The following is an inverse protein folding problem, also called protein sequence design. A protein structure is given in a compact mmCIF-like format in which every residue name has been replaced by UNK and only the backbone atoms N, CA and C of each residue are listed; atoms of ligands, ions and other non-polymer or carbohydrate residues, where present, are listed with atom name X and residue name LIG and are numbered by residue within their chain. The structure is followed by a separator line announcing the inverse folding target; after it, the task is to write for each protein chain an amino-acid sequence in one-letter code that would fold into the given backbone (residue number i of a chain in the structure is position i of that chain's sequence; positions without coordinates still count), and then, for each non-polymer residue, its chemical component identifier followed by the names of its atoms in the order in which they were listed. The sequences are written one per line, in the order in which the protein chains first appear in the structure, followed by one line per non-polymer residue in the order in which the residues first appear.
data_IF_830887395251
#
_entry.id   IF_830887395251
#
_cell.length_a   1.000
_cell.length_b   1.000
_cell.length_c   1.000
_cell.angle_alpha   90.00
_cell.angle_beta   90.00
_cell.angle_gamma   90.00
#
_symmetry.space_group_name_H-M   'P 1'
#
loop_
_entity.id
_entity.type
_entity.pdbx_description
1 polymer ?
#
# COMPACT_ATOMS: atom_id res chain seq x y z
N UNK A 1 -1.12 23.09 -1.60
CA UNK A 1 -1.25 22.19 -2.19
C UNK A 1 -0.80 21.18 -1.64
N UNK A 2 -1.51 19.52 -1.91
CA UNK A 2 -0.51 18.49 -1.50
C UNK A 2 0.39 18.16 -2.80
N UNK A 3 1.33 17.60 -2.47
CA UNK A 3 2.29 17.27 -3.61
C UNK A 3 3.07 15.75 -2.97
N UNK A 4 2.25 15.20 -4.07
CA UNK A 4 2.62 13.03 -3.75
C UNK A 4 3.81 12.87 -4.37
N UNK A 5 4.99 12.19 -4.65
CA UNK A 5 6.08 11.91 -5.13
C UNK A 5 5.66 10.21 -4.69
N UNK A 6 5.77 9.46 -6.04
CA UNK A 6 5.10 8.13 -6.58
C UNK A 6 5.68 7.98 -7.66
N UNK A 7 5.60 6.50 -8.21
CA UNK A 7 5.20 6.06 -9.41
C UNK A 7 4.35 5.04 -10.17
N UNK A 8 4.38 4.76 -11.07
CA UNK A 8 3.40 3.30 -11.67
C UNK A 8 3.72 2.11 -10.72
N UNK A 9 3.07 1.27 -10.47
CA UNK A 9 3.27 0.05 -9.89
C UNK A 9 4.31 0.07 -8.41
N UNK A 10 3.58 1.41 -7.65
CA UNK A 10 4.20 1.47 -6.18
C UNK A 10 3.47 1.37 -5.40
N UNK A 11 3.62 1.61 -3.87
CA UNK A 11 2.67 1.54 -2.55
C UNK A 11 1.76 3.27 -2.68
N UNK A 12 2.82 4.56 -3.43
CA UNK A 12 1.45 5.74 -4.00
C UNK A 12 0.20 5.86 -4.51
N UNK A 13 -0.13 4.43 -4.70
CA UNK A 13 -1.32 4.27 -5.38
C UNK A 13 -2.25 4.17 -4.22
N UNK A 14 -2.06 3.87 -3.17
CA UNK A 14 -2.92 3.83 -1.83
C UNK A 14 -3.23 5.46 -1.93
N UNK A 15 -2.13 6.04 -1.65
CA UNK A 15 -2.54 7.39 -1.11
C UNK A 15 -2.85 8.46 -2.14
N UNK A 16 -2.45 7.85 -3.44
CA UNK A 16 -3.57 8.36 -4.28
C UNK A 16 -5.14 8.24 -4.34
N UNK A 17 -5.35 6.95 -4.04
CA UNK A 17 -6.86 6.67 -3.74
C UNK A 17 -7.36 7.64 -2.85
N UNK A 18 -6.57 7.60 -1.67
CA UNK A 18 -6.83 8.54 -0.50
C UNK A 18 -7.08 10.07 -0.49
N UNK A 19 -6.21 10.49 -1.25
CA UNK A 19 -6.00 12.20 -1.91
C UNK A 19 -7.32 12.50 -2.83
N UNK A 20 -7.84 11.20 -3.53
CA UNK A 20 -9.06 11.22 -4.51
C UNK A 20 -10.22 11.11 -3.65
N UNK A 21 -10.50 10.24 -2.99
CA UNK A 21 -11.46 10.40 -1.69
C UNK A 21 -11.55 11.12 -0.79
N UNK A 22 -10.42 11.79 -0.33
CA UNK A 22 -10.80 13.39 0.58
C UNK A 22 -11.05 14.44 -0.66
N UNK A 23 -11.13 14.52 -1.84
CA UNK A 23 -11.78 15.53 -2.73
C UNK A 23 -10.19 16.66 -2.70
N UNK A 24 -9.13 16.09 -2.54
CA UNK A 24 -8.11 17.57 -2.54
C UNK A 24 -7.06 17.84 -3.53
N UNK A 25 -6.64 18.91 -3.91
CA UNK A 25 -6.03 18.79 -4.93
C UNK A 25 -4.61 18.68 -4.50
N UNK A 26 -4.21 17.90 -5.60
CA UNK A 26 -2.75 17.03 -5.55
C UNK A 26 -1.78 17.54 -7.06
N UNK A 27 -0.55 17.61 -6.60
CA UNK A 27 0.67 17.38 -7.67
C UNK A 27 1.20 15.63 -7.64
N UNK A 28 0.80 14.92 -8.77
CA UNK A 28 1.60 13.64 -8.69
C UNK A 28 3.10 14.34 -9.56
N UNK A 29 4.41 13.99 -8.91
CA UNK A 29 5.69 13.56 -8.93
C UNK A 29 5.60 12.50 -9.35
N UNK A 30 6.13 11.90 -10.61
CA UNK A 30 6.99 10.61 -10.89
C UNK A 30 8.03 10.64 -10.27
N UNK A 31 8.77 10.03 -9.23
CA UNK A 31 10.04 9.55 -8.61
C UNK A 31 10.03 8.20 -7.87
N UNK A 32 11.36 7.61 -7.94
CA UNK A 32 11.43 6.56 -7.16
C UNK A 32 12.98 6.59 -7.12
N UNK A 33 13.73 5.25 -6.16
CA UNK A 33 15.13 5.29 -5.92
C UNK A 33 15.43 4.47 -6.88
N UNK A 34 15.16 3.84 -7.91
CA UNK A 34 15.41 3.16 -8.71
C UNK A 34 15.27 3.00 -10.27
N UNK A 35 15.25 4.33 -10.55
CA UNK A 35 15.08 5.22 -11.80
C UNK A 35 16.05 6.59 -11.33
N UNK A 36 17.06 6.85 -12.34
CA UNK A 36 17.96 8.24 -12.26
C UNK A 36 17.45 9.19 -13.13
N UNK A 37 17.21 10.55 -12.45
CA UNK A 37 16.71 11.84 -13.32
C UNK A 37 16.38 12.79 -12.68
N UNK A 38 15.44 13.76 -12.87
CA UNK A 38 15.40 15.02 -12.19
C UNK A 38 13.94 14.49 -11.22
N UNK A 39 13.23 13.48 -11.13
CA UNK A 39 12.32 12.92 -9.87
C UNK A 39 12.97 12.24 -8.93
N UNK A 40 13.62 11.34 -9.00
CA UNK A 40 15.10 10.90 -8.01
C UNK A 40 15.50 12.09 -7.41
N UNK A 41 16.49 13.12 -8.02
CA UNK A 41 17.14 14.61 -7.63
C UNK A 41 15.51 15.50 -6.78
N UNK A 42 14.92 15.28 -7.05
CA UNK A 42 13.30 15.74 -6.46
C UNK A 42 12.81 15.51 -5.20
N UNK A 43 13.16 14.12 -4.73
CA UNK A 43 12.79 13.09 -4.18
C UNK A 43 13.80 13.36 -3.17
N UNK A 44 15.14 13.07 -3.74
CA UNK A 44 16.26 13.58 -2.36
C UNK A 44 16.47 14.70 -1.61
N UNK A 45 15.49 15.71 -2.42
CA UNK A 45 15.32 16.80 -1.55
C UNK A 45 14.90 16.78 -0.27
N UNK A 46 13.77 16.20 -0.32
CA UNK A 46 12.47 16.09 0.55
C UNK A 46 12.24 14.73 1.65
N UNK A 47 12.70 13.93 0.87
CA UNK A 47 13.33 12.43 1.60
C UNK A 47 14.83 11.62 1.39
N UNK A 48 15.49 11.95 2.96
CA UNK A 48 17.04 11.17 2.27
C UNK A 48 16.74 9.87 2.41
N UNK A 49 15.90 8.84 3.01
CA UNK A 49 15.37 7.38 2.07
C UNK A 49 15.20 7.15 0.79
N UNK A 50 14.97 8.20 0.22
CA UNK A 50 14.68 7.75 -1.72
C UNK A 50 12.77 7.18 -1.83
N UNK A 51 12.54 6.47 -0.72
CA UNK A 51 11.29 5.85 -0.55
C UNK A 51 10.41 6.43 -1.20
N UNK A 52 9.22 5.88 -1.93
CA UNK A 52 8.06 6.01 -2.25
C UNK A 52 6.84 5.33 -1.57
N UNK A 53 5.84 5.87 -0.52
CA UNK A 53 5.33 7.76 -1.22
C UNK A 53 6.20 8.34 -0.21
N UNK A 54 6.32 9.88 -0.46
CA UNK A 54 6.30 10.77 0.14
C UNK A 54 5.65 11.86 -0.03
N UNK A 55 4.78 12.64 1.01
CA UNK A 55 3.80 13.38 0.64
C UNK A 55 4.23 14.80 1.05
N UNK A 56 4.43 15.77 0.36
CA UNK A 56 4.58 17.86 0.84
C UNK A 56 3.45 17.97 1.19
N UNK A 57 2.93 18.31 2.67
CA UNK A 57 2.04 18.90 3.20
C UNK A 57 1.82 20.35 2.50
N UNK A 58 0.91 21.11 2.56
CA UNK A 58 0.58 22.94 1.99
C UNK A 58 1.36 23.61 2.64
N UNK A 59 1.75 22.92 3.94
CA UNK A 59 3.07 24.21 4.63
C UNK A 59 4.38 23.23 4.10
N UNK A 60 4.52 22.65 3.67
CA UNK A 60 5.97 22.45 3.42
C UNK A 60 6.82 21.28 3.96
N UNK A 61 5.43 21.21 5.37
CA UNK A 61 5.84 20.10 5.95
C UNK A 61 6.58 18.31 5.10
N UNK A 62 7.19 17.14 5.71
CA UNK A 62 6.83 16.27 4.67
C UNK A 62 6.43 14.96 5.62
N UNK A 63 5.64 13.92 5.23
CA UNK A 63 5.27 12.90 6.02
C UNK A 63 5.52 11.84 4.82
N UNK A 64 6.36 11.20 5.68
CA UNK A 64 6.57 9.66 4.80
C UNK A 64 6.07 8.40 5.48
N UNK A 65 5.97 7.17 4.61
CA UNK A 65 5.42 5.83 5.15
C UNK A 65 4.23 6.38 4.84
N UNK A 66 3.76 5.19 4.29
CA UNK A 66 2.36 4.96 3.50
C UNK A 66 1.04 4.64 4.64
N UNK A 67 1.31 4.10 5.90
CA UNK A 67 0.42 3.77 6.39
C UNK A 67 0.42 5.29 7.44
N UNK A 68 1.69 5.78 7.51
CA UNK A 68 1.47 7.71 8.50
C UNK A 68 0.56 8.54 7.19
N UNK A 69 0.57 8.60 6.25
CA UNK A 69 -0.08 9.06 5.52
C UNK A 69 -1.39 9.03 5.17
N UNK A 70 -1.81 8.12 5.36
CA UNK A 70 -3.28 7.04 5.58
C UNK A 70 -3.68 7.60 6.53
N UNK A 71 -3.08 7.82 7.76
CA UNK A 71 -4.06 7.88 8.80
C UNK A 71 -3.59 9.75 9.23
N UNK A 72 -2.63 10.19 8.56
CA UNK A 72 -2.86 11.56 8.76
C UNK A 72 -3.99 12.14 7.81
N UNK A 73 -4.52 11.82 6.64
CA UNK A 73 -5.33 12.19 5.93
C UNK A 73 -7.09 12.08 6.66
N UNK A 74 -6.58 10.79 6.82
CA UNK A 74 -7.96 9.98 7.44
C UNK A 74 -8.23 11.04 8.61
N UNK A 75 -7.57 11.71 9.31
CA UNK A 75 -7.77 12.09 10.90
C UNK A 75 -7.99 14.18 10.30
N UNK A 76 -7.50 14.45 9.14
CA UNK A 76 -7.39 16.02 8.56
C UNK A 76 -8.73 15.86 8.09
N UNK A 77 -9.33 14.99 7.09
CA UNK A 77 -10.66 14.54 6.36
C UNK A 77 -11.37 13.34 6.91
N UNK A 78 -12.01 13.89 7.61
CA UNK A 78 -12.73 12.85 8.85
C UNK A 78 -14.55 12.50 8.03
N UNK A 79 -14.77 13.72 7.41
CA UNK A 79 -15.62 13.33 6.29
C UNK A 79 -15.28 12.43 5.31
N UNK A 80 -14.13 11.88 4.52
CA UNK A 80 -13.78 11.29 3.60
C UNK A 80 -13.94 9.53 3.82
N UNK A 81 -14.52 9.38 4.72
CA UNK A 81 -14.23 7.57 5.32
C UNK A 81 -13.12 6.60 5.31
N UNK A 82 -12.25 7.49 5.33
CA UNK A 82 -11.00 6.75 5.36
C UNK A 82 -10.45 5.88 6.83
N UNK A 83 -11.15 6.54 7.63
CA UNK A 83 -10.81 6.30 8.82
C UNK A 83 -12.17 6.19 9.67
N UNK A 84 -12.64 5.00 10.43
CA UNK A 84 -14.10 4.89 10.92
C UNK A 84 -13.82 6.05 12.26
N UNK A 85 -14.96 7.02 12.28
CA UNK A 85 -15.59 7.60 12.95
C UNK A 85 -15.62 7.25 14.60
N UNK A 86 -16.30 5.92 14.70
CA UNK A 86 -15.85 4.77 16.17
C UNK A 86 -14.64 4.96 16.23
N UNK A 87 -14.51 4.86 17.90
CA UNK A 87 -12.88 4.84 18.27
C UNK A 87 -12.34 3.51 18.59
N UNK A 88 -13.61 2.44 18.26
CA UNK A 88 -13.03 0.96 18.90
C UNK A 88 -12.77 0.72 17.28
N UNK A 89 -13.70 0.80 15.99
CA UNK A 89 -13.21 0.56 15.18
C UNK A 89 -12.23 1.56 14.36
N UNK A 90 -11.93 2.58 14.74
CA UNK A 90 -10.77 3.02 14.15
C UNK A 90 -9.57 2.72 15.00
N UNK A 91 -9.56 1.69 15.96
CA UNK A 91 -8.39 1.35 16.19
C UNK A 91 -8.23 -0.15 15.92
N UNK A 92 -9.08 -0.84 15.67
CA UNK A 92 -9.20 -2.18 14.34
C UNK A 92 -8.25 -1.59 13.37
N UNK A 93 -8.70 -0.58 12.43
CA UNK A 93 -8.43 -0.04 11.58
C UNK A 93 -6.80 0.26 11.73
N UNK A 94 -6.43 1.01 11.98
CA UNK A 94 -5.15 1.59 12.74
C UNK A 94 -4.26 0.05 12.59
N UNK A 95 -4.66 -0.91 13.89
CA UNK A 95 -4.59 -1.81 13.80
C UNK A 95 -4.22 -3.09 12.63
N UNK A 96 -5.06 -3.09 11.64
CA UNK A 96 -5.32 -3.74 10.40
C UNK A 96 -3.79 -2.89 9.08
N UNK A 97 -3.67 -1.77 9.29
CA UNK A 97 -2.65 -0.97 8.70
C UNK A 97 -1.39 -1.19 9.05
N UNK A 98 -1.37 -1.04 10.34
CA UNK A 98 0.46 -1.42 11.39
C UNK A 98 0.00 -3.01 10.45
N UNK A 99 -0.57 -3.70 10.44
CA UNK A 99 -0.46 -5.55 10.18
C UNK A 99 0.36 -5.32 8.78
N UNK A 100 -0.78 -4.54 7.81
CA UNK A 100 -0.26 -4.98 6.28
C UNK A 100 1.01 -4.16 6.28
N UNK A 101 1.66 -3.31 7.03
CA UNK A 101 3.19 -2.40 6.69
C UNK A 101 3.50 -3.25 7.28
N UNK A 102 3.65 -3.87 8.62
CA UNK A 102 4.95 -4.76 9.50
C UNK A 102 4.69 -5.76 8.82
N UNK A 103 3.82 -7.14 8.21
CA UNK A 103 4.44 -8.15 7.96
C UNK A 103 4.06 -8.71 6.43
N UNK A 104 3.37 -8.04 6.00
CA UNK A 104 2.87 -8.48 4.36
C UNK A 104 3.87 -7.43 3.66
N UNK A 105 3.88 -5.78 3.64
CA UNK A 105 4.68 -4.94 3.15
C UNK A 105 6.11 -5.12 3.15
N UNK A 106 6.41 -5.01 4.34
CA UNK A 106 7.82 -5.76 5.12
C UNK A 106 8.88 -6.99 4.07
N UNK A 107 7.43 -8.29 4.02
CA UNK A 107 8.27 -9.45 3.33
C UNK A 107 8.32 -8.66 1.75
N UNK A 108 7.40 -8.44 1.05
CA UNK A 108 7.58 -7.53 -0.11
C UNK A 108 8.91 -6.82 -0.51
N UNK A 109 9.55 -6.15 0.25
CA UNK A 109 11.10 -5.79 0.39
C UNK A 109 11.85 -6.98 0.59
N UNK A 110 11.36 -8.07 1.24
CA UNK A 110 12.70 -8.88 1.53
C UNK A 110 12.84 -10.07 0.36
N UNK A 111 11.74 -10.03 -0.50
CA UNK A 111 12.04 -10.97 -1.76
C UNK A 111 12.24 -9.93 -2.98
N UNK A 112 12.00 -8.12 -3.10
CA UNK A 112 12.40 -7.37 -4.34
C UNK A 112 13.98 -7.43 -4.19
N UNK A 113 14.34 -7.20 -2.81
CA UNK A 113 15.61 -6.64 -2.62
C UNK A 113 16.78 -7.49 -1.51
N UNK A 114 16.12 -8.96 -1.58
CA UNK A 114 17.25 -10.03 -0.51
C UNK A 114 18.67 -9.74 -0.61
N UNK A 115 19.74 -9.08 -1.36
CA UNK A 115 20.30 -8.73 -1.31
C UNK A 115 21.25 -7.51 -0.48
N UNK A 116 19.75 -6.84 -0.02
CA UNK A 116 20.07 -5.93 1.57
C UNK A 116 20.04 -6.84 2.46
N UNK A 117 19.99 -7.60 2.71
CA UNK A 117 20.11 -8.56 3.95
C UNK A 117 20.48 -9.71 4.27
N UNK A 118 21.63 -10.28 2.91
CA UNK A 118 22.44 -11.10 2.23
C UNK A 118 23.35 -10.88 1.19
N UNK A 119 24.40 -10.14 1.80
CA UNK A 119 25.39 -9.11 1.18
C UNK A 119 26.24 -10.79 0.51
N UNK A 120 26.59 -10.72 -0.81
CA UNK A 120 27.36 -11.44 -1.13
C UNK A 120 26.64 -13.01 -1.43
N UNK A 121 25.40 -13.02 -1.39
CA UNK A 121 25.06 -14.64 -1.23
C UNK A 121 25.47 -14.74 -2.69
N UNK A 122 25.28 -16.48 -2.80
CA UNK A 122 25.06 -16.69 -4.41
C UNK A 122 23.27 -17.27 -4.83
N UNK A 123 23.00 -17.41 -6.13
CA UNK A 123 21.55 -17.56 -6.40
C UNK A 123 21.00 -18.86 -6.19
N UNK A 124 21.72 -19.59 -5.35
CA UNK A 124 21.20 -20.17 -4.68
C UNK A 124 20.51 -20.15 -3.50
N UNK A 125 21.39 -19.32 -2.47
CA UNK A 125 21.12 -18.75 -0.96
C UNK A 125 19.36 -17.94 -1.24
N UNK A 126 20.08 -17.05 -2.48
CA UNK A 126 19.00 -15.85 -2.98
C UNK A 126 17.68 -16.32 -2.59
N UNK A 127 17.46 -17.76 -3.66
CA UNK A 127 16.35 -17.82 -3.92
C UNK A 127 15.94 -18.44 -3.13
N UNK A 128 16.32 -19.52 -2.00
CA UNK A 128 16.02 -19.90 -0.65
C UNK A 128 15.45 -19.05 0.04
N UNK A 129 15.94 -17.93 0.18
CA UNK A 129 15.42 -16.73 1.21
C UNK A 129 14.30 -16.39 0.55
N UNK A 130 13.96 -15.65 -1.02
CA UNK A 130 12.93 -15.51 -1.73
C UNK A 130 11.67 -16.45 -1.48
N UNK A 131 12.20 -17.60 -1.52
CA UNK A 131 11.25 -18.74 -1.46
C UNK A 131 10.18 -18.45 0.19
N UNK A 132 11.28 -18.01 1.46
CA UNK A 132 11.18 -18.66 2.76
C UNK A 132 10.13 -17.01 2.38
N UNK A 133 10.43 -16.46 2.64
CA UNK A 133 10.14 -14.78 2.43
C UNK A 133 8.30 -14.78 1.69
N UNK A 134 8.24 -15.39 0.79
CA UNK A 134 7.24 -15.46 0.02
C UNK A 134 6.01 -16.62 0.50
N UNK A 135 6.61 -17.60 1.35
CA UNK A 135 5.99 -18.39 2.44
C UNK A 135 5.49 -17.48 3.72
N UNK A 136 6.44 -16.89 4.13
CA UNK A 136 5.66 -15.76 5.10
C UNK A 136 4.91 -14.94 4.84
N UNK A 137 4.81 -14.19 3.54
CA UNK A 137 3.66 -13.23 3.44
C UNK A 137 2.66 -13.59 2.94
N UNK A 138 2.76 -15.26 2.16
CA UNK A 138 1.26 -15.72 2.20
C UNK A 138 0.59 -15.91 3.52
N UNK A 139 1.33 -16.19 4.31
CA UNK A 139 0.47 -16.69 5.73
C UNK A 139 0.35 -15.38 6.41
N UNK A 140 1.01 -14.68 6.17
CA UNK A 140 0.91 -12.63 6.57
C UNK A 140 -0.80 -12.61 5.83
N UNK A 141 -0.57 -13.25 4.54
CA UNK A 141 -2.24 -12.50 3.87
C UNK A 141 -3.15 -14.01 4.30
N UNK A 142 -3.20 -14.82 4.48
CA UNK A 142 -4.31 -15.81 5.03
C UNK A 142 -4.54 -15.25 6.74
N UNK A 143 -3.57 -15.21 8.00
CA UNK A 143 -3.93 -14.17 8.50
C UNK A 143 -4.41 -12.88 8.72
N UNK A 144 -3.70 -12.25 7.84
CA UNK A 144 -4.65 -11.34 7.36
C UNK A 144 -6.46 -11.19 7.02
N UNK A 145 -6.59 -11.80 6.07
CA UNK A 145 -7.83 -12.34 5.83
C UNK A 145 -8.87 -12.59 7.15
N UNK A 146 -8.15 -14.03 7.68
CA UNK A 146 -8.85 -14.81 9.00
C UNK A 146 -9.76 -13.85 10.09
N UNK A 147 -8.44 -12.78 10.34
CA UNK A 147 -8.41 -11.69 11.38
C UNK A 147 -9.46 -10.38 10.87
N UNK A 148 -9.08 -9.91 9.49
CA UNK A 148 -9.36 -8.55 9.10
C UNK A 148 -11.11 -8.78 8.17
N UNK A 149 -11.03 -9.60 7.42
CA UNK A 149 -11.74 -9.96 6.45
C UNK A 149 -13.24 -9.89 7.19
N UNK A 150 -13.82 -10.11 8.32
CA UNK A 150 -15.01 -10.02 8.94
C UNK A 150 -16.07 -8.90 8.52
N UNK A 151 -17.13 -8.81 8.30
CA UNK A 151 -18.14 -8.18 7.90
C UNK A 151 -18.14 -6.53 9.27
N UNK A 152 -17.76 -6.89 10.34
CA UNK A 152 -17.08 -5.70 11.20
C UNK A 152 -16.37 -4.84 10.98
N UNK A 153 -15.35 -5.70 10.46
CA UNK A 153 -13.63 -5.12 10.15
C UNK A 153 -13.77 -4.50 8.24
N UNK A 154 -14.29 -5.17 7.44
CA UNK A 154 -13.93 -4.85 6.48
C UNK A 154 -15.43 -4.06 5.46
N UNK A 155 -15.04 -3.11 4.71
CA UNK A 155 -15.56 -2.34 4.15
C UNK A 155 -15.33 -2.49 2.51
N UNK A 156 -16.03 -3.18 1.88
CA UNK A 156 -15.92 -3.37 0.38
C UNK A 156 -16.79 -2.26 -0.19
N UNK A 157 -17.99 -1.51 0.31
CA UNK A 157 -18.77 -1.22 -0.61
C UNK A 157 -18.43 0.49 -0.29
N UNK A 158 -17.40 1.05 0.29
CA UNK A 158 -17.18 1.91 0.97
C UNK A 158 -15.39 2.02 1.58
N UNK A 159 -14.62 1.38 0.69
CA UNK A 159 -13.22 1.30 0.87
C UNK A 159 -12.45 2.51 1.91
N UNK A 160 -12.25 1.86 2.73
CA UNK A 160 -11.21 3.30 3.75
C UNK A 160 -9.81 2.86 3.52
N UNK A 161 -9.06 3.51 4.37
CA UNK A 161 -7.28 3.09 4.13
C UNK A 161 -7.23 1.87 4.25
N UNK A 162 -7.83 0.73 5.18
CA UNK A 162 -7.52 -0.38 5.02
C UNK A 162 -8.15 -0.97 3.79
N UNK A 163 -9.18 -0.98 3.63
CA UNK A 163 -9.10 -1.51 1.75
C UNK A 163 -8.27 -1.27 0.50
N UNK A 164 -8.13 0.43 0.82
CA UNK A 164 -7.22 0.65 -0.51
C UNK A 164 -5.90 0.19 -0.18
N UNK A 165 -5.45 0.43 0.94
CA UNK A 165 -4.22 -0.53 1.04
C UNK A 165 -3.57 -1.60 1.45
N UNK A 166 -4.72 -2.41 1.31
CA UNK A 166 -4.59 -4.04 1.00
C UNK A 166 -5.20 -4.76 -0.70
N UNK A 167 -5.50 -3.65 -1.19
CA UNK A 167 -5.76 -3.50 -2.54
C UNK A 167 -4.71 -3.38 -2.97
N UNK A 168 -3.82 -2.50 -3.16
CA UNK A 168 -2.28 -2.51 -3.41
C UNK A 168 -1.35 -3.53 -2.86
N UNK A 169 -1.44 -3.82 -1.88
CA UNK A 169 -0.31 -4.55 -1.36
C UNK A 169 -0.20 -5.70 -2.02
N UNK A 170 -1.26 -6.78 -1.70
CA UNK A 170 -1.93 -7.42 -2.26
C UNK A 170 -1.65 -7.69 -4.24
N UNK A 171 -0.58 -6.91 -4.61
CA UNK A 171 -0.77 -6.96 -6.02
C UNK A 171 0.93 -7.67 -6.41
N UNK A 172 1.38 -7.72 -5.68
CA UNK A 172 2.70 -8.27 -5.75
C UNK A 172 2.89 -9.35 -4.75
N UNK A 173 4.00 -9.94 -4.96
CA UNK A 173 4.43 -11.47 -4.53
C UNK A 173 3.52 -12.94 -4.70
N UNK A 174 2.58 -12.54 -5.97
CA UNK A 174 1.78 -13.62 -5.89
C UNK A 174 0.19 -13.91 -4.99
N UNK A 175 0.48 -12.83 -4.28
CA UNK A 175 -0.69 -12.47 -3.15
C UNK A 175 -2.04 -12.86 -3.32
N UNK A 176 -2.03 -12.61 -4.18
CA UNK A 176 -3.94 -12.40 -5.10
C UNK A 176 -3.98 -14.02 -5.32
N UNK A 177 -2.85 -14.72 -6.40
CA UNK A 177 -3.31 -16.12 -6.55
C UNK A 177 -3.17 -16.94 -5.08
N UNK A 178 -2.56 -16.62 -4.32
CA UNK A 178 -2.39 -17.66 -3.14
C UNK A 178 -4.25 -17.20 -2.36
N UNK A 179 -4.34 -15.98 -2.31
CA UNK A 179 -5.61 -15.51 -1.62
C UNK A 179 -7.30 -16.15 -2.74
N UNK A 180 -6.83 -16.23 -3.57
CA UNK A 180 -7.82 -16.67 -4.68
C UNK A 180 -8.02 -18.72 -4.19
N UNK A 181 -7.10 -18.94 -3.96
CA UNK A 181 -6.62 -20.24 -4.05
C UNK A 181 -7.40 -20.77 -2.84
N UNK A 182 -6.71 -20.32 -1.38
CA UNK A 182 -6.63 -20.68 -0.05
C UNK A 182 -7.77 -19.64 0.48
N UNK A 183 -8.10 -18.71 0.14
CA UNK A 183 -9.15 -17.69 1.07
C UNK A 183 -10.62 -17.02 0.05
N UNK A 184 -10.82 -17.69 -0.57
CA UNK A 184 -11.44 -17.05 -1.65
C UNK A 184 -12.64 -16.30 -1.54
N UNK A 185 -13.36 -16.71 -0.47
CA UNK A 185 -14.68 -15.49 0.06
C UNK A 185 -13.92 -13.78 0.85
N UNK A 186 -12.55 -13.70 1.14
CA UNK A 186 -11.68 -12.32 1.38
C UNK A 186 -11.27 -12.15 -0.07
N UNK A 187 -10.92 -13.19 -1.08
CA UNK A 187 -10.46 -12.43 -2.34
C UNK A 187 -11.97 -12.11 -3.13
N UNK A 188 -12.81 -12.46 -3.12
CA UNK A 188 -14.22 -12.10 -3.87
C UNK A 188 -13.90 -10.55 -3.01
N UNK A 189 -14.36 -10.21 -1.91
CA UNK A 189 -14.28 -8.90 -1.03
C UNK A 189 -13.39 -8.29 -1.07
N UNK A 190 -12.08 -8.72 -1.44
CA UNK A 190 -11.37 -7.69 -2.62
C UNK A 190 -11.50 -7.47 -4.04
N UNK A 191 -11.96 -8.46 -4.57
CA UNK A 191 -12.09 -7.98 -5.80
C UNK A 191 -13.88 -6.94 -6.04
N UNK A 192 -14.37 -6.28 -4.81
CA UNK A 192 -15.16 -5.55 -4.70
C UNK A 192 -14.65 -4.53 -4.03
N UNK A 193 -13.36 -4.33 -3.56
CA UNK A 193 -12.69 -2.85 -3.40
C UNK A 193 -12.48 -2.38 -4.65
N UNK A 194 -11.55 -3.77 -5.18
CA UNK A 194 -10.83 -3.12 -6.75
C UNK A 194 -11.89 -2.38 -7.82
N UNK A 195 -13.22 -3.08 -7.78
CA UNK A 195 -14.00 -2.42 -8.58
C UNK A 195 -14.88 -1.40 -7.97
N UNK A 196 -14.77 -0.76 -6.77
CA UNK A 196 -14.77 0.46 -6.08
C UNK A 196 -14.05 1.66 -7.54
N UNK A 197 -15.15 2.82 -7.66
CA UNK A 197 -14.81 3.76 -8.35
C UNK A 197 -13.54 4.30 -8.59
N UNK A 198 -12.70 4.48 -6.77
CA UNK A 198 -11.56 5.73 -6.80
C UNK A 198 -10.84 4.42 -6.85
N UNK A 199 -10.84 3.25 -6.35
CA UNK A 199 -9.73 2.07 -6.23
C UNK A 199 -9.68 2.43 -8.02
N UNK A 200 -10.48 2.01 -8.51
CA UNK A 200 -10.46 1.53 -10.21
C UNK A 200 -9.88 2.62 -10.76
N UNK A 201 -10.19 3.57 -10.87
CA UNK A 201 -9.49 4.79 -11.52
C UNK A 201 -8.28 4.80 -11.19
N UNK A 202 -7.55 5.04 -9.62
CA UNK A 202 -6.36 5.16 -9.47
C UNK A 202 -5.46 3.90 -9.82
N UNK A 203 -5.82 2.35 -9.45
CA UNK A 203 -5.23 1.00 -9.95
C UNK A 203 -4.49 1.22 -11.97
N UNK A 204 -6.03 1.90 -12.54
CA UNK A 204 -5.19 2.34 -14.03
C UNK A 204 -4.64 3.26 -14.50
N UNK A 205 -4.12 3.85 -13.63
CA UNK A 205 -2.91 4.70 -13.68
C UNK A 205 -1.92 3.92 -13.39
N UNK A 206 -1.99 2.89 -12.26
CA UNK A 206 -0.88 2.52 -11.74
C UNK A 206 -0.21 0.84 -12.25
N UNK A 207 -0.83 -0.13 -12.95
CA UNK A 207 -1.21 -1.00 -13.50
C UNK A 207 -2.01 -0.89 -14.73
N UNK A 208 -1.54 -0.80 -16.09
CA UNK A 208 -2.33 -0.62 -17.28
C UNK A 208 -2.27 -2.41 -17.41
N UNK A 209 -3.82 -2.86 -17.59
CA UNK A 209 -4.01 -3.85 -18.15
C UNK A 209 -3.14 -3.82 -19.80
N UNK A 210 -2.22 -4.95 -20.06
CA UNK A 210 -2.01 -5.47 -21.28
C UNK A 210 -3.23 -5.57 -22.01
N UNK A 211 -3.44 -4.38 -22.94
CA UNK A 211 -4.54 -4.65 -24.47
C UNK A 211 -3.65 -5.06 -25.13
#
# INVERSE_FOLDING_TARGET
MYTLFGTENSGSAAIEMALEQCAVPYELVNACSWEEGAGKEALRKVNPLLQVPTLVLPDGSVLTESVAILIYLGLEFPGSGLLPKDSGLRAQALRALVYIASNCYAAIGLIDYPLRWLPGADDVLQARFESGARARLNESWATFADLFGRPSGWQQGAPGAVEMLTAVVTRWGEAREHLQAFRPDFYALLMQVDAHPVVKTVAQRHWREDT
#
